data_IF_527247946531
#
_entry.id   IF_527247946531
#
_cell.length_a   1.000
_cell.length_b   1.000
_cell.length_c   1.000
_cell.angle_alpha   90.00
_cell.angle_beta   90.00
_cell.angle_gamma   90.00
#
_symmetry.space_group_name_H-M   'P 1'
#
loop_
_entity.id
_entity.type
_entity.pdbx_description
1 polymer ?
#
# COMPACT_ATOMS: atom_id res chain seq x y z
N UNK A 1 -44.30 -4.26 2.14
CA UNK A 1 -45.60 -3.86 2.07
C UNK A 1 -45.84 -3.62 3.47
N UNK A 2 -46.28 -2.59 4.46
CA UNK A 2 -46.53 -2.58 5.68
C UNK A 2 -45.77 -1.48 6.31
N UNK A 3 -46.66 -0.52 6.29
CA UNK A 3 -46.43 1.10 6.79
C UNK A 3 -47.47 1.42 7.64
N UNK A 4 -46.74 1.45 9.25
CA UNK A 4 -47.71 3.11 9.89
C UNK A 4 -46.71 3.33 11.19
N UNK A 5 -46.12 4.60 10.66
CA UNK A 5 -47.07 6.23 10.93
C UNK A 5 -46.81 6.05 12.73
N UNK A 6 -45.81 6.85 12.95
CA UNK A 6 -46.07 8.99 13.20
C UNK A 6 -46.04 8.98 14.79
N UNK A 7 -45.28 9.87 15.06
CA UNK A 7 -46.07 11.18 16.54
C UNK A 7 -45.04 11.11 17.67
N UNK A 8 -44.05 11.53 18.00
CA UNK A 8 -44.16 13.11 18.83
C UNK A 8 -44.30 12.95 20.40
N UNK A 9 -43.43 12.67 21.65
CA UNK A 9 -42.85 14.27 22.19
C UNK A 9 -42.24 13.69 23.11
N UNK A 10 -41.86 15.09 23.76
CA UNK A 10 -41.03 15.62 24.89
C UNK A 10 -39.41 15.20 25.14
N UNK A 11 -38.55 15.93 25.18
CA UNK A 11 -37.84 16.62 25.63
C UNK A 11 -37.36 16.86 27.37
N UNK A 12 -36.34 16.29 27.40
CA UNK A 12 -35.10 16.77 28.67
C UNK A 12 -33.99 17.35 27.97
N UNK A 13 -33.98 18.90 27.67
CA UNK A 13 -32.85 20.22 27.90
C UNK A 13 -31.89 19.88 28.84
N UNK A 14 -30.74 19.31 29.00
CA UNK A 14 -29.72 19.98 29.78
C UNK A 14 -28.73 20.49 28.84
N UNK A 15 -28.27 21.90 29.43
CA UNK A 15 -28.01 22.96 28.96
C UNK A 15 -26.16 22.38 28.78
N UNK A 16 -25.42 22.96 27.60
CA UNK A 16 -24.34 24.06 27.99
C UNK A 16 -24.53 25.16 26.58
N UNK A 17 -24.34 26.15 26.98
CA UNK A 17 -24.22 27.31 26.06
C UNK A 17 -22.70 27.25 25.19
N UNK A 18 -23.10 27.43 23.48
CA UNK A 18 -21.90 28.37 22.93
C UNK A 18 -23.23 28.13 21.60
N UNK A 19 -23.71 29.70 21.93
CA UNK A 19 -24.52 30.50 20.99
C UNK A 19 -23.33 30.88 19.72
N UNK A 20 -23.74 30.35 17.86
CA UNK A 20 -23.45 31.53 17.14
C UNK A 20 -24.28 31.76 16.62
N UNK A 21 -24.59 32.86 15.85
CA UNK A 21 -25.27 34.44 15.99
C UNK A 21 -24.83 34.26 14.37
N UNK A 22 -25.85 33.93 13.38
CA UNK A 22 -25.33 34.07 12.01
C UNK A 22 -25.92 35.82 11.60
N UNK A 23 -24.60 36.25 11.34
CA UNK A 23 -24.95 37.66 10.63
C UNK A 23 -24.89 37.65 9.03
N UNK A 24 -25.88 37.19 8.41
CA UNK A 24 -25.34 37.37 6.59
C UNK A 24 -25.21 38.59 6.28
N UNK A 25 -24.05 39.00 5.67
CA UNK A 25 -24.13 40.44 5.25
C UNK A 25 -23.34 40.13 3.27
N UNK A 26 -24.48 40.19 2.59
CA UNK A 26 -24.14 40.02 1.08
C UNK A 26 -23.67 41.09 0.70
N UNK A 27 -21.98 40.98 0.60
CA UNK A 27 -21.05 41.34 -0.02
C UNK A 27 -19.63 41.54 0.22
N UNK A 28 -19.08 40.76 -0.60
CA UNK A 28 -17.87 40.41 -0.97
C UNK A 28 -17.07 39.15 -1.07
N UNK A 29 -16.53 38.48 -1.92
CA UNK A 29 -16.05 37.08 -2.44
C UNK A 29 -14.80 37.08 -1.52
N UNK A 30 -14.92 36.45 0.03
CA UNK A 30 -13.86 36.42 1.23
C UNK A 30 -13.66 34.79 0.80
N UNK A 31 -12.46 34.08 0.31
CA UNK A 31 -11.79 32.74 0.58
C UNK A 31 -11.98 32.45 1.62
N UNK A 32 -12.83 30.97 1.71
CA UNK A 32 -13.45 30.66 3.07
C UNK A 32 -12.27 29.18 2.82
N UNK A 33 -11.35 29.98 3.76
CA UNK A 33 -10.48 28.63 4.49
C UNK A 33 -11.18 28.04 5.37
N UNK A 34 -12.04 27.05 4.90
CA UNK A 34 -12.79 26.05 5.78
C UNK A 34 -11.01 25.28 6.95
N UNK A 35 -10.95 26.05 7.81
CA UNK A 35 -10.85 25.13 8.71
C UNK A 35 -11.69 23.64 8.95
N UNK A 36 -11.04 22.53 8.44
CA UNK A 36 -11.81 21.21 8.84
C UNK A 36 -11.87 21.47 10.31
N UNK A 37 -12.84 21.26 11.14
CA UNK A 37 -12.93 20.86 12.11
C UNK A 37 -11.63 19.96 12.99
N UNK A 38 -10.40 20.55 13.35
CA UNK A 38 -10.15 19.80 14.74
C UNK A 38 -10.97 19.43 15.22
N UNK A 39 -11.01 17.92 14.65
CA UNK A 39 -11.59 17.06 15.86
C UNK A 39 -10.37 17.33 17.51
N UNK A 40 -10.76 18.00 17.68
CA UNK A 40 -9.80 18.13 19.23
C UNK A 40 -8.61 17.54 19.68
N UNK A 41 -7.45 17.74 18.92
CA UNK A 41 -6.40 16.90 19.21
C UNK A 41 -6.29 17.91 20.57
N UNK A 42 -7.04 17.28 21.53
CA UNK A 42 -6.63 17.28 22.77
C UNK A 42 -5.04 17.50 23.26
N UNK A 43 -4.70 18.34 23.99
CA UNK A 43 -3.40 19.10 24.67
C UNK A 43 -2.45 17.55 24.91
N UNK A 44 -3.44 16.94 25.68
CA UNK A 44 -2.72 15.23 26.16
C UNK A 44 -2.39 14.31 24.51
N UNK A 45 -2.34 14.36 23.19
CA UNK A 45 -1.90 13.66 22.55
C UNK A 45 -0.41 14.05 21.94
N UNK A 46 -0.69 15.48 22.18
CA UNK A 46 0.88 16.00 21.85
C UNK A 46 1.45 15.36 22.66
N UNK A 47 1.63 15.75 24.17
CA UNK A 47 2.18 15.01 25.08
C UNK A 47 2.97 13.63 24.93
N UNK A 48 1.93 12.43 24.77
CA UNK A 48 1.50 10.96 24.40
C UNK A 48 2.40 10.79 22.90
N UNK A 49 2.58 11.69 22.00
CA UNK A 49 3.25 11.42 20.88
C UNK A 49 4.72 12.21 21.35
N UNK A 50 4.92 13.16 21.97
CA UNK A 50 6.40 13.44 22.28
C UNK A 50 7.25 12.51 23.19
N UNK A 51 6.50 11.97 23.97
CA UNK A 51 7.09 11.03 24.56
C UNK A 51 7.50 9.64 24.16
N UNK A 52 6.61 9.22 23.34
CA UNK A 52 6.64 8.28 22.26
C UNK A 52 8.14 8.09 21.06
N UNK A 53 8.07 9.80 20.97
CA UNK A 53 9.64 10.24 20.22
C UNK A 53 10.84 10.35 21.09
N UNK A 54 10.82 10.57 21.97
CA UNK A 54 11.97 9.77 22.56
C UNK A 54 12.67 8.93 23.03
N UNK A 55 11.49 8.10 23.02
CA UNK A 55 11.91 6.49 23.02
C UNK A 55 11.57 5.70 21.56
N UNK A 56 11.50 6.84 20.35
CA UNK A 56 11.68 6.01 19.51
C UNK A 56 13.06 4.84 19.31
N UNK A 57 12.65 3.47 19.19
CA UNK A 57 13.58 2.18 18.65
C UNK A 57 13.62 2.20 16.90
N UNK A 58 12.79 2.60 16.50
CA UNK A 58 12.67 2.44 15.00
C UNK A 58 12.97 3.57 14.80
N UNK A 59 14.94 3.80 13.74
CA UNK A 59 15.35 4.89 13.39
C UNK A 59 14.83 5.39 11.60
N UNK A 60 14.10 6.32 11.51
CA UNK A 60 13.40 7.11 11.04
C UNK A 60 11.61 6.03 10.13
N UNK A 61 11.32 5.91 11.48
CA UNK A 61 9.56 5.26 11.66
C UNK A 61 8.65 6.62 11.55
N UNK A 62 7.36 6.03 11.39
CA UNK A 62 6.61 6.90 11.69
C UNK A 62 6.90 8.03 12.42
N UNK A 63 6.67 8.16 13.50
CA UNK A 63 7.04 8.51 14.72
C UNK A 63 8.29 9.66 15.02
N UNK A 64 9.26 9.07 13.97
CA UNK A 64 10.60 9.88 13.87
C UNK A 64 10.46 11.05 13.11
N UNK A 65 9.47 10.37 11.93
CA UNK A 65 9.31 11.44 10.79
C UNK A 65 8.36 12.52 11.19
N UNK A 66 7.34 12.35 11.74
CA UNK A 66 6.20 13.14 12.37
C UNK A 66 7.04 14.36 13.45
N UNK A 67 8.14 13.64 14.27
CA UNK A 67 8.96 14.03 15.16
C UNK A 67 9.74 15.78 14.42
N UNK A 68 10.09 15.34 13.55
CA UNK A 68 11.42 15.62 12.63
C UNK A 68 10.86 17.01 12.11
N UNK A 69 9.29 16.71 11.34
CA UNK A 69 8.77 18.12 11.02
C UNK A 69 7.90 18.99 11.98
N UNK A 70 7.74 19.00 13.23
CA UNK A 70 6.76 19.36 14.27
C UNK A 70 8.31 20.40 14.80
N UNK A 71 9.84 19.39 15.36
CA UNK A 71 10.66 20.26 15.24
C UNK A 71 10.92 21.08 14.24
N UNK A 72 10.87 20.86 13.00
CA UNK A 72 11.79 21.59 12.51
C UNK A 72 10.73 23.52 11.35
N UNK A 73 9.76 22.67 11.90
CA UNK A 73 8.68 24.17 11.88
C UNK A 73 8.91 25.29 12.94
N UNK A 74 9.28 25.05 14.16
CA UNK A 74 9.69 25.71 15.27
C UNK A 74 10.85 26.37 15.14
N UNK A 75 11.56 25.93 14.19
CA UNK A 75 12.88 26.42 13.91
C UNK A 75 13.10 27.25 12.84
N UNK A 76 12.25 27.95 11.86
CA UNK A 76 11.58 28.49 10.65
C UNK A 76 12.59 27.64 9.63
N UNK A 77 13.35 26.54 9.61
CA UNK A 77 14.14 26.10 8.88
C UNK A 77 13.34 25.38 7.21
N UNK A 78 11.96 25.17 7.49
CA UNK A 78 10.99 24.82 6.33
C UNK A 78 10.47 26.02 6.60
N UNK A 79 10.89 26.84 5.28
CA UNK A 79 10.10 27.92 4.37
C UNK A 79 8.39 27.13 4.03
N UNK A 80 7.37 27.14 4.63
CA UNK A 80 6.04 26.90 4.15
C UNK A 80 5.92 27.69 2.88
N UNK A 81 6.35 27.09 1.81
CA UNK A 81 5.87 27.25 1.30
C UNK A 81 3.96 26.71 1.17
N UNK A 82 3.09 27.87 0.70
CA UNK A 82 1.61 27.62 1.06
C UNK A 82 1.02 26.40 1.72
N UNK A 83 0.37 25.95 2.30
CA UNK A 83 -0.05 25.12 3.22
C UNK A 83 -0.71 24.18 1.82
N UNK A 84 -0.38 22.92 2.47
CA UNK A 84 -1.22 21.85 1.45
C UNK A 84 -2.86 21.92 1.92
N UNK A 85 -3.21 22.06 0.68
CA UNK A 85 -4.64 21.81 0.23
C UNK A 85 -5.05 20.88 -0.10
N UNK A 86 -5.95 19.95 0.97
CA UNK A 86 -6.62 18.36 0.33
C UNK A 86 -8.02 18.71 -0.98
N UNK A 87 -8.50 18.03 -1.77
CA UNK A 87 -8.67 18.18 -2.67
C UNK A 87 -10.39 17.72 -2.37
N UNK A 88 -11.12 18.91 -2.95
CA UNK A 88 -12.78 18.87 -3.38
C UNK A 88 -13.45 18.45 -4.14
N UNK A 89 -14.89 18.21 -4.35
CA UNK A 89 -14.97 17.62 -4.54
C UNK A 89 -15.24 18.57 -6.65
N UNK A 90 -15.01 19.71 -6.37
CA UNK A 90 -14.87 20.60 -7.31
C UNK A 90 -13.59 20.82 -7.89
N UNK A 91 -12.65 19.62 -7.48
CA UNK A 91 -11.13 19.84 -7.81
C UNK A 91 -11.19 18.28 -8.94
N UNK A 92 -12.25 17.20 -8.86
CA UNK A 92 -12.35 16.01 -9.70
C UNK A 92 -11.98 16.18 -10.91
N UNK A 93 -12.79 17.23 -11.76
CA UNK A 93 -12.11 17.60 -13.18
C UNK A 93 -10.54 17.67 -13.49
N UNK A 94 -10.11 18.66 -12.80
CA UNK A 94 -8.61 18.62 -12.52
C UNK A 94 -7.76 17.60 -12.36
N UNK A 95 -8.29 17.45 -11.36
CA UNK A 95 -7.51 15.98 -11.16
C UNK A 95 -7.65 14.91 -11.92
N UNK A 96 -8.67 14.80 -12.92
CA UNK A 96 -8.52 13.38 -13.98
C UNK A 96 -7.99 14.16 -15.10
N UNK A 97 -7.99 15.42 -15.24
CA UNK A 97 -7.01 15.98 -16.12
C UNK A 97 -5.76 16.04 -16.13
N UNK A 98 -5.16 16.15 -14.58
CA UNK A 98 -3.42 16.12 -14.39
C UNK A 98 -3.09 14.52 -14.57
N UNK A 99 -3.72 13.13 -14.14
CA UNK A 99 -3.91 12.45 -14.96
C UNK A 99 -3.80 11.67 -16.53
N UNK A 100 -4.92 12.23 -17.21
CA UNK A 100 -4.83 12.26 -18.51
C UNK A 100 -3.55 13.03 -18.85
N UNK A 101 -2.84 14.23 -18.64
CA UNK A 101 -1.73 14.53 -19.03
C UNK A 101 -0.61 13.52 -18.87
N UNK A 102 -0.42 12.76 -17.59
CA UNK A 102 0.81 12.09 -17.31
C UNK A 102 0.58 10.88 -17.93
N UNK A 103 -0.53 10.15 -18.36
CA UNK A 103 -0.83 9.10 -18.91
C UNK A 103 -1.14 9.10 -19.75
N UNK A 104 -1.62 9.81 -20.23
CA UNK A 104 -2.74 9.89 -21.75
C UNK A 104 -3.89 8.97 -21.78
N UNK A 105 -4.31 8.86 -20.44
CA UNK A 105 -5.18 7.70 -20.53
C UNK A 105 -5.01 5.91 -20.15
N UNK A 106 -4.19 6.11 -20.19
CA UNK A 106 -3.45 4.59 -20.41
C UNK A 106 -2.66 4.60 -18.34
N UNK A 107 -3.22 4.67 -17.87
CA UNK A 107 -2.83 4.70 -16.20
C UNK A 107 -3.25 3.14 -15.77
N UNK A 108 -2.39 2.62 -15.33
CA UNK A 108 -2.79 1.00 -14.82
C UNK A 108 -3.78 0.54 -14.38
N UNK A 109 -4.08 1.54 -13.49
CA UNK A 109 -5.81 1.21 -12.25
C UNK A 109 -6.84 2.52 -12.74
N UNK A 110 -7.45 1.87 -13.69
CA UNK A 110 -8.29 3.11 -13.89
C UNK A 110 -9.40 3.12 -13.41
N UNK A 111 -9.68 2.71 -11.93
CA UNK A 111 -10.26 3.37 -10.88
C UNK A 111 -10.16 4.70 -10.29
N UNK A 112 -8.43 5.13 -11.20
CA UNK A 112 -8.21 6.43 -10.80
C UNK A 112 -8.85 7.66 -12.06
N UNK A 113 -9.31 6.80 -13.03
CA UNK A 113 -9.94 7.27 -14.33
C UNK A 113 -11.87 7.48 -13.84
N UNK A 114 -11.70 7.37 -12.77
CA UNK A 114 -13.70 7.22 -12.54
C UNK A 114 -13.71 8.46 -11.58
N UNK A 115 -14.54 9.06 -11.80
CA UNK A 115 -15.17 10.01 -10.91
C UNK A 115 -15.83 9.86 -9.51
N UNK A 116 -16.46 8.66 -9.66
CA UNK A 116 -17.26 7.69 -8.42
C UNK A 116 -16.16 7.22 -7.25
N UNK A 117 -15.07 6.42 -7.69
CA UNK A 117 -13.92 6.52 -6.90
C UNK A 117 -12.91 7.77 -6.40
N UNK A 118 -12.49 8.59 -7.26
CA UNK A 118 -12.06 10.07 -6.77
C UNK A 118 -13.02 10.70 -5.66
N UNK A 119 -14.00 10.72 -6.08
CA UNK A 119 -15.32 11.19 -5.13
C UNK A 119 -15.28 10.55 -3.96
N UNK A 120 -14.63 9.65 -3.28
CA UNK A 120 -14.66 8.81 -2.33
C UNK A 120 -13.26 9.84 -1.65
N UNK A 121 -12.50 10.09 -2.19
CA UNK A 121 -11.40 11.03 -1.44
C UNK A 121 -11.22 12.02 -1.55
N UNK A 122 -12.79 12.74 -2.02
CA UNK A 122 -12.78 14.42 -1.82
C UNK A 122 -14.10 15.12 -1.01
N UNK A 123 -14.36 13.37 -1.01
CA UNK A 123 -15.95 13.86 0.42
C UNK A 123 -15.33 14.26 1.69
N UNK A 124 -15.73 14.96 2.28
CA UNK A 124 -15.19 15.21 3.66
C UNK A 124 -15.16 13.85 4.91
N UNK A 125 -16.73 13.79 4.62
CA UNK A 125 -17.79 13.02 5.06
C UNK A 125 -17.51 11.05 4.94
N UNK A 126 -16.43 11.28 3.54
CA UNK A 126 -15.79 9.59 3.76
C UNK A 126 -14.85 9.54 4.56
N UNK A 127 -14.42 8.78 5.07
CA UNK A 127 -13.25 8.37 6.12
C UNK A 127 -11.85 7.60 5.37
N UNK A 128 -12.17 7.58 4.08
CA UNK A 128 -11.71 6.34 3.30
C UNK A 128 -10.23 6.82 2.71
N UNK A 129 -9.46 8.01 3.36
CA UNK A 129 -8.19 8.59 3.02
C UNK A 129 -8.34 10.44 2.44
N UNK A 130 -7.48 10.71 2.16
CA UNK A 130 -7.38 11.68 1.39
C UNK A 130 -6.64 12.29 -0.14
N UNK A 131 -6.73 13.37 -0.86
CA UNK A 131 -5.83 13.48 -1.79
C UNK A 131 -5.16 14.89 -1.70
N UNK A 132 -4.01 14.85 -1.75
CA UNK A 132 -3.38 16.15 -1.37
C UNK A 132 -2.80 16.86 -2.47
N UNK A 133 -3.42 18.39 -2.94
CA UNK A 133 -3.20 18.79 -4.54
C UNK A 133 -2.41 19.88 -4.51
N UNK A 134 -1.13 19.68 -5.30
CA UNK A 134 -0.31 20.86 -5.40
C UNK A 134 -0.17 22.13 -6.57
N UNK A 135 -1.06 23.00 -5.87
CA UNK A 135 -1.27 24.17 -6.90
C UNK A 135 -0.01 25.11 -7.25
N UNK A 136 -0.01 25.63 -7.90
CA UNK A 136 0.55 26.65 -9.01
C UNK A 136 0.33 27.83 -7.94
N UNK A 137 1.74 28.98 -7.44
CA UNK A 137 1.56 29.67 -7.00
C UNK A 137 1.17 30.86 -7.42
N UNK A 138 0.59 30.79 -8.83
CA UNK A 138 0.26 31.96 -9.72
C UNK A 138 -1.49 32.42 -9.34
N UNK A 139 -1.56 33.46 -9.81
CA UNK A 139 -3.09 34.14 -9.47
C UNK A 139 -4.56 32.72 -9.44
N UNK A 140 -4.08 31.54 -10.70
CA UNK A 140 -4.85 30.90 -11.42
C UNK A 140 -4.77 29.56 -10.56
N UNK A 141 -3.99 29.60 -9.43
CA UNK A 141 -4.07 28.42 -8.73
C UNK A 141 -4.46 27.29 -9.01
N UNK A 142 -3.66 26.59 -10.43
CA UNK A 142 -3.98 25.66 -11.31
C UNK A 142 -3.50 24.61 -10.60
N UNK A 143 -4.16 23.52 -10.49
CA UNK A 143 -3.57 21.89 -10.04
C UNK A 143 -2.85 21.68 -11.06
N UNK A 144 -1.48 21.61 -10.45
CA UNK A 144 -0.16 20.65 -11.40
C UNK A 144 -0.17 19.30 -11.07
N UNK A 145 0.03 18.90 -9.99
CA UNK A 145 -0.01 17.40 -9.75
C UNK A 145 -0.80 17.11 -8.09
N UNK A 146 -0.83 15.91 -7.47
CA UNK A 146 -1.33 15.17 -6.64
C UNK A 146 -1.03 14.34 -6.02
N UNK A 147 -1.23 13.43 -4.86
CA UNK A 147 -0.62 12.62 -4.20
C UNK A 147 -2.21 12.09 -3.30
N UNK A 148 -2.73 10.41 -3.54
CA UNK A 148 -3.44 10.11 -2.92
C UNK A 148 -3.34 9.32 -2.28
N UNK A 149 -3.68 9.27 -0.80
CA UNK A 149 -3.64 8.53 0.51
C UNK A 149 -5.05 7.51 0.76
N UNK A 150 -5.01 6.17 0.81
CA UNK A 150 -5.79 5.59 0.94
C UNK A 150 -5.60 4.96 2.39
N UNK A 151 -6.36 4.69 2.95
CA UNK A 151 -6.77 3.63 4.15
C UNK A 151 -7.47 2.80 4.49
N UNK A 152 -7.09 1.41 4.72
CA UNK A 152 -7.49 0.40 5.41
C UNK A 152 -7.55 0.23 6.66
N UNK A 153 -8.87 0.64 7.31
CA UNK A 153 -8.77 0.88 9.01
C UNK A 153 -8.83 -0.81 9.88
N UNK A 154 -9.50 -1.92 8.58
CA UNK A 154 -9.48 -3.38 9.22
C UNK A 154 -7.78 -3.93 9.03
N UNK A 155 -7.40 -3.35 8.15
CA UNK A 155 -6.06 -3.90 8.18
C UNK A 155 -5.23 -3.26 8.91
N UNK A 156 -5.90 -1.94 9.06
CA UNK A 156 -4.70 -0.86 10.12
C UNK A 156 -3.56 -0.38 9.10
N UNK A 157 -3.59 -0.35 7.68
CA UNK A 157 -3.05 0.41 6.47
C UNK A 157 -3.03 1.21 6.14
N UNK A 158 -2.01 2.12 5.93
CA UNK A 158 -2.05 3.68 4.95
C UNK A 158 -1.55 2.98 3.41
N UNK A 159 -1.78 3.16 2.45
CA UNK A 159 -1.62 3.06 0.72
C UNK A 159 -1.17 5.00 0.23
N UNK A 160 -0.01 4.51 -0.24
CA UNK A 160 0.19 5.99 -0.96
C UNK A 160 0.09 5.58 -2.53
N UNK A 161 -0.88 6.21 -2.80
CA UNK A 161 -0.86 5.96 -4.64
C UNK A 161 -0.94 7.14 -5.03
N UNK A 162 -1.00 6.97 -6.88
CA UNK A 162 -1.14 8.22 -7.73
C UNK A 162 -0.40 9.34 -7.28
N UNK A 163 0.72 9.67 -7.16
CA UNK A 163 1.59 10.43 -6.86
C UNK A 163 1.92 11.05 -8.71
N UNK A 164 0.97 11.77 -9.42
CA UNK A 164 0.87 12.59 -10.49
C UNK A 164 1.42 13.75 -10.52
N UNK A 165 1.85 14.56 -11.23
CA UNK A 165 2.60 15.92 -11.65
C UNK A 165 2.30 16.08 -12.79
N UNK A 166 1.73 16.70 -13.12
CA UNK A 166 1.70 17.41 -14.60
C UNK A 166 2.85 17.59 -15.49
N UNK A 167 3.77 17.59 -16.58
CA UNK A 167 4.77 17.77 -17.12
C UNK A 167 5.12 19.14 -17.39
N UNK A 168 4.13 20.51 -17.55
CA UNK A 168 4.19 21.31 -17.14
C UNK A 168 4.67 22.62 -15.89
N UNK A 169 4.47 21.85 -14.80
CA UNK A 169 3.94 22.32 -13.53
C UNK A 169 5.45 21.41 -12.83
N UNK A 170 5.99 20.43 -13.53
CA UNK A 170 7.33 19.61 -12.54
C UNK A 170 8.01 20.52 -12.30
N UNK A 171 8.46 21.64 -12.22
CA UNK A 171 9.37 22.63 -12.05
C UNK A 171 8.89 23.71 -11.00
N UNK A 172 7.74 23.69 -11.45
CA UNK A 172 6.97 24.62 -10.68
C UNK A 172 6.19 24.58 -8.96
N UNK A 173 5.95 23.69 -8.55
CA UNK A 173 5.65 23.18 -7.24
C UNK A 173 6.09 22.59 -6.23
N UNK A 174 7.25 22.88 -6.32
CA UNK A 174 7.85 22.62 -4.65
C UNK A 174 7.86 20.96 -4.62
N UNK A 175 7.81 20.18 -5.22
CA UNK A 175 7.06 19.16 -5.01
C UNK A 175 7.43 18.08 -4.09
N UNK A 176 8.61 17.84 -3.63
CA UNK A 176 9.49 17.28 -2.86
C UNK A 176 8.60 17.54 -1.29
N UNK A 177 8.50 19.07 -0.92
CA UNK A 177 8.07 19.31 0.09
C UNK A 177 6.60 19.20 0.40
N UNK A 178 5.85 19.56 -1.31
CA UNK A 178 5.03 19.11 -0.79
C UNK A 178 4.13 17.47 -0.99
N UNK A 179 5.00 16.75 -1.61
CA UNK A 179 4.71 15.57 -1.33
C UNK A 179 4.72 15.10 0.43
N UNK A 180 6.15 14.91 1.14
CA UNK A 180 6.53 14.96 2.21
C UNK A 180 5.18 15.60 3.48
N UNK A 181 5.06 16.49 3.10
CA UNK A 181 3.80 17.61 4.12
C UNK A 181 2.39 16.48 3.92
N UNK A 182 2.32 16.06 2.69
CA UNK A 182 1.18 15.56 2.50
C UNK A 182 1.40 13.86 3.01
N UNK A 183 2.50 13.29 3.15
CA UNK A 183 2.67 12.01 3.98
C UNK A 183 2.25 12.17 5.76
N UNK A 184 2.92 13.86 5.62
CA UNK A 184 3.29 13.84 7.27
C UNK A 184 1.63 13.95 7.60
N UNK A 185 0.63 14.60 7.03
CA UNK A 185 -0.45 14.85 7.29
C UNK A 185 -1.33 13.45 7.17
N UNK A 186 -1.01 12.71 6.62
CA UNK A 186 -1.60 11.64 6.43
C UNK A 186 -1.19 10.77 7.59
N UNK A 187 0.46 10.73 8.27
CA UNK A 187 0.37 9.76 9.21
C UNK A 187 -0.31 10.37 10.75
N UNK A 188 -0.40 12.09 10.65
CA UNK A 188 -0.69 12.85 11.80
C UNK A 188 -2.37 12.63 11.77
N UNK A 189 -3.01 12.61 10.82
CA UNK A 189 -4.16 12.47 10.82
C UNK A 189 -5.10 10.78 11.00
N UNK A 190 -4.21 9.61 10.84
CA UNK A 190 -4.04 8.58 11.35
C UNK A 190 -3.75 7.78 12.01
N UNK A 191 -2.96 8.51 12.95
CA UNK A 191 -1.49 8.05 13.51
C UNK A 191 -2.15 6.61 14.35
N UNK A 192 -3.46 6.79 14.98
CA UNK A 192 -4.16 5.82 15.64
C UNK A 192 -5.19 4.70 15.17
N UNK A 193 -4.94 5.32 13.72
CA UNK A 193 -5.96 3.93 12.94
C UNK A 193 -5.07 2.94 12.07
N UNK A 194 -3.98 3.59 11.68
CA UNK A 194 -3.31 3.50 11.20
C UNK A 194 -1.87 2.54 11.19
N UNK A 195 -1.51 1.60 11.40
CA UNK A 195 -0.17 1.32 11.92
C UNK A 195 1.38 1.04 10.97
N UNK A 196 1.05 0.98 9.92
CA UNK A 196 1.81 1.01 9.16
C UNK A 196 1.04 1.76 7.76
N UNK A 197 2.30 2.26 6.45
CA UNK A 197 2.06 2.74 5.34
C UNK A 197 3.06 2.51 4.21
N UNK A 198 2.26 1.97 3.41
CA UNK A 198 2.93 1.28 2.12
C UNK A 198 2.94 2.56 0.84
N UNK A 199 3.85 1.89 -0.22
CA UNK A 199 3.59 2.40 -1.27
C UNK A 199 4.37 1.51 -2.07
N UNK A 200 4.51 1.63 -3.63
CA UNK A 200 5.00 0.92 -4.85
C UNK A 200 5.60 2.31 -5.72
N UNK A 201 6.79 2.14 -5.74
CA UNK A 201 7.65 3.12 -5.92
C UNK A 201 8.18 2.53 -7.62
N UNK A 202 8.10 2.81 -8.77
CA UNK A 202 8.80 2.60 -9.84
C UNK A 202 10.01 2.69 -9.97
N UNK A 203 10.62 1.88 -10.48
CA UNK A 203 12.48 1.39 -10.42
C UNK A 203 12.93 2.57 -10.98
N UNK A 204 12.27 3.05 -12.52
CA UNK A 204 12.75 4.02 -13.32
C UNK A 204 12.74 5.66 -12.46
N UNK A 205 12.12 6.06 -11.20
CA UNK A 205 12.06 6.95 -10.94
C UNK A 205 12.43 7.05 -9.23
N UNK A 206 13.99 7.32 -9.19
CA UNK A 206 14.77 7.62 -8.09
C UNK A 206 14.18 8.89 -7.32
N UNK A 207 13.56 9.81 -7.73
CA UNK A 207 13.03 10.90 -6.62
C UNK A 207 12.21 10.47 -6.33
N UNK A 208 11.38 9.58 -6.30
CA UNK A 208 10.09 9.43 -5.53
C UNK A 208 10.16 8.53 -4.89
N UNK A 209 11.12 6.97 -4.96
CA UNK A 209 11.62 6.29 -4.03
C UNK A 209 12.40 7.07 -2.67
N UNK A 210 13.36 8.36 -3.07
CA UNK A 210 13.98 9.21 -2.13
C UNK A 210 13.04 9.91 -1.21
N UNK A 211 12.06 10.52 -1.82
CA UNK A 211 11.26 10.83 -0.93
C UNK A 211 10.32 10.27 0.16
N UNK A 212 9.89 8.66 -0.59
CA UNK A 212 9.29 7.33 0.61
C UNK A 212 10.75 7.45 1.55
N UNK A 213 11.99 7.15 0.89
CA UNK A 213 13.07 6.85 2.17
C UNK A 213 12.94 8.39 2.98
N UNK A 214 12.86 9.19 2.42
CA UNK A 214 13.17 10.61 3.88
C UNK A 214 11.39 10.63 4.57
N UNK A 215 10.30 9.89 3.96
CA UNK A 215 9.63 9.82 5.14
C UNK A 215 9.26 8.63 5.84
N UNK A 216 10.18 7.78 6.05
CA UNK A 216 10.52 7.12 6.85
C UNK A 216 10.36 5.67 6.30
N UNK A 217 9.65 5.37 4.67
CA UNK A 217 9.90 4.07 4.56
C UNK A 217 10.97 3.63 4.11
N UNK A 218 10.96 1.94 3.63
CA UNK A 218 12.28 1.57 3.70
C UNK A 218 11.66 0.41 2.96
N UNK A 219 12.87 -0.19 1.79
CA UNK A 219 12.37 -0.95 0.59
C UNK A 219 12.47 -2.50 1.44
N UNK A 220 10.78 -3.19 1.29
CA UNK A 220 10.68 -4.69 1.68
C UNK A 220 10.54 -5.50 0.47
N UNK A 221 10.02 -5.17 -0.52
CA UNK A 221 9.93 -6.36 -1.74
C UNK A 221 10.46 -5.23 -3.13
N UNK A 222 11.24 -6.29 -3.93
CA UNK A 222 10.77 -5.77 -5.72
C UNK A 222 9.85 -6.56 -6.37
N UNK A 223 9.27 -5.71 -6.98
CA UNK A 223 7.52 -6.50 -7.68
C UNK A 223 7.99 -6.48 -9.12
N UNK A 224 9.08 -7.40 -9.80
CA UNK A 224 9.19 -7.48 -11.42
C UNK A 224 8.42 -7.53 -12.10
N UNK A 225 8.14 -6.28 -13.19
CA UNK A 225 7.60 -5.88 -14.08
C UNK A 225 6.25 -5.98 -14.28
N UNK A 226 5.74 -5.79 -12.96
CA UNK A 226 4.41 -5.69 -12.15
C UNK A 226 3.62 -4.95 -13.23
N UNK A 227 3.41 -3.50 -13.60
CA UNK A 227 2.95 -2.38 -13.94
C UNK A 227 3.39 -2.31 -15.09
N UNK A 228 2.32 -1.56 -16.23
CA UNK A 228 2.89 -1.13 -17.69
C UNK A 228 2.46 0.63 -17.54
N UNK A 229 4.00 1.27 -17.92
CA UNK A 229 3.63 2.70 -17.91
C UNK A 229 4.29 3.36 -19.06
N UNK A 230 3.69 4.31 -19.17
CA UNK A 230 3.92 5.31 -20.74
C UNK A 230 3.13 5.10 -22.08
N UNK A 231 3.16 5.57 -23.51
CA UNK A 231 2.69 5.25 -24.08
C UNK A 231 3.30 4.27 -24.76
N UNK A 232 4.83 3.90 -24.99
CA UNK A 232 5.00 3.00 -24.93
C UNK A 232 4.97 1.40 -24.94
N UNK A 233 4.07 1.30 -23.85
CA UNK A 233 3.64 0.32 -23.15
C UNK A 233 4.87 -0.37 -22.25
N UNK A 234 5.33 0.31 -21.64
CA UNK A 234 7.11 -0.51 -21.23
C UNK A 234 6.67 -0.94 -19.85
N UNK A 235 6.59 -2.78 -19.56
CA UNK A 235 6.76 -2.62 -18.35
C UNK A 235 7.82 -2.09 -17.68
N UNK A 236 7.47 -1.91 -15.99
CA UNK A 236 8.54 -1.79 -15.15
C UNK A 236 8.35 -2.45 -13.90
N UNK A 237 9.53 -2.21 -13.00
CA UNK A 237 9.49 -3.07 -11.60
C UNK A 237 9.06 -1.79 -10.84
N UNK A 238 8.32 -2.53 -9.27
CA UNK A 238 8.43 -1.26 -8.96
C UNK A 238 9.21 -1.88 -7.45
N UNK A 239 9.14 -1.43 -6.91
CA UNK A 239 9.60 -1.47 -5.18
C UNK A 239 8.88 -0.85 -4.39
N UNK A 240 8.57 -1.71 -3.03
CA UNK A 240 7.60 -1.84 -2.37
C UNK A 240 8.22 -1.16 -0.92
N UNK A 241 8.15 -0.25 -0.76
CA UNK A 241 8.60 0.69 0.62
C UNK A 241 7.57 1.11 1.57
N UNK A 242 7.88 0.65 2.90
CA UNK A 242 7.04 0.68 4.16
C UNK A 242 7.48 1.22 4.90
N UNK A 243 6.73 2.42 5.77
CA UNK A 243 7.00 2.54 6.81
C UNK A 243 6.25 2.19 7.77
N UNK A 244 6.81 2.09 8.94
CA UNK A 244 6.00 1.72 10.41
C UNK A 244 5.71 2.07 11.70
N UNK A 245 4.66 2.22 12.40
CA UNK A 245 5.06 2.66 13.44
C UNK A 245 5.77 1.75 14.73
N UNK A 246 5.93 2.36 15.64
CA UNK A 246 6.49 1.58 16.86
C UNK A 246 5.95 0.21 17.42
N UNK A 247 4.02 0.57 17.27
CA UNK A 247 3.42 -0.29 18.02
C UNK A 247 3.15 -1.58 16.67
N UNK A 248 3.09 -1.16 15.36
CA UNK A 248 3.27 -2.20 14.52
C UNK A 248 4.10 -3.05 14.12
N UNK A 249 5.78 -3.25 14.84
CA UNK A 249 6.58 -3.88 14.87
C UNK A 249 7.31 -4.15 16.52
N UNK A 250 6.72 -4.00 17.38
CA UNK A 250 7.00 -3.65 18.50
C UNK A 250 5.73 -4.21 19.81
N UNK A 251 4.86 -4.16 19.14
CA UNK A 251 3.67 -4.09 20.16
C UNK A 251 2.39 -5.45 19.31
N UNK A 252 2.29 -5.45 18.14
CA UNK A 252 1.81 -5.84 17.23
C UNK A 252 2.12 -7.38 16.53
N UNK A 253 3.14 -7.02 16.15
CA UNK A 253 3.83 -7.79 15.58
C UNK A 253 4.15 -9.25 16.61
N UNK A 254 4.19 -10.45 15.96
CA UNK A 254 4.25 -11.43 16.32
C UNK A 254 5.95 -12.02 16.04
N UNK A 255 6.42 -12.15 17.15
CA UNK A 255 7.58 -11.71 17.38
C UNK A 255 8.68 -12.88 16.87
N UNK A 256 8.32 -14.15 16.49
CA UNK A 256 8.95 -15.26 15.96
C UNK A 256 8.52 -15.04 14.72
N UNK A 257 9.11 -14.75 13.59
CA UNK A 257 8.94 -15.50 12.15
C UNK A 257 9.70 -16.65 12.09
N UNK A 258 9.25 -17.65 11.57
CA UNK A 258 9.88 -18.51 10.58
C UNK A 258 10.30 -18.52 9.60
N UNK A 259 11.84 -18.99 9.28
CA UNK A 259 11.85 -18.17 7.85
C UNK A 259 12.89 -19.70 7.42
N UNK A 260 12.28 -20.20 6.10
CA UNK A 260 14.02 -21.20 5.94
C UNK A 260 14.90 -19.97 5.45
N UNK A 261 16.23 -21.39 6.00
CA UNK A 261 17.44 -20.21 6.24
C UNK A 261 17.71 -19.53 5.03
N UNK A 262 17.65 -20.17 3.50
CA UNK A 262 17.51 -19.04 2.51
C UNK A 262 17.02 -17.72 2.82
N UNK A 263 16.24 -17.48 3.41
CA UNK A 263 15.60 -16.17 3.73
C UNK A 263 15.88 -15.25 4.05
N UNK A 264 16.92 -15.87 5.04
CA UNK A 264 17.83 -14.89 6.31
C UNK A 264 18.53 -13.37 5.56
N UNK A 265 19.12 -13.86 4.55
CA UNK A 265 19.33 -12.53 3.94
C UNK A 265 18.30 -11.13 4.01
N UNK A 266 17.12 -11.71 3.21
CA UNK A 266 16.04 -10.59 3.52
C UNK A 266 15.86 -10.32 4.38
N UNK A 267 15.44 -11.27 5.49
CA UNK A 267 14.69 -10.92 6.73
C UNK A 267 15.83 -10.01 7.86
N UNK A 268 17.69 -10.43 7.48
CA UNK A 268 18.63 -9.38 8.14
C UNK A 268 18.52 -8.09 7.44
N UNK A 269 18.12 -7.66 5.82
CA UNK A 269 18.29 -6.74 5.56
C UNK A 269 17.23 -5.62 5.96
N UNK A 270 15.80 -6.39 6.15
CA UNK A 270 14.73 -5.70 6.18
C UNK A 270 14.92 -5.60 7.99
N UNK A 271 15.39 -6.33 9.01
CA UNK A 271 15.67 -6.14 10.62
C UNK A 271 17.19 -5.00 10.53
N UNK A 272 17.85 -4.72 10.20
CA UNK A 272 18.88 -3.74 9.94
C UNK A 272 18.08 -2.24 9.79
N UNK A 273 17.32 -1.95 9.00
CA UNK A 273 16.11 -1.09 8.49
C UNK A 273 15.53 -0.72 9.40
N UNK A 274 15.21 -1.51 10.15
CA UNK A 274 13.77 -1.03 10.99
C UNK A 274 14.53 -1.62 13.19
N UNK A 275 15.71 -2.44 13.09
CA UNK A 275 16.36 -2.65 14.24
C UNK A 275 14.97 -3.33 15.58
N UNK A 276 14.85 -5.06 14.34
CA UNK A 276 14.43 -5.71 15.24
C UNK A 276 15.39 -6.73 15.27
N UNK A 277 14.67 -7.71 16.13
CA UNK A 277 15.49 -9.03 16.80
C UNK A 277 16.12 -9.88 15.28
N UNK A 278 17.45 -10.40 15.77
CA UNK A 278 17.75 -11.36 14.91
C UNK A 278 17.39 -13.03 15.14
N UNK A 279 16.88 -13.43 14.29
CA UNK A 279 16.32 -15.07 14.19
C UNK A 279 17.27 -16.03 14.56
N UNK A 280 17.07 -16.27 15.74
CA UNK A 280 18.21 -17.74 16.80
C UNK A 280 18.17 -19.18 15.53
N UNK A 281 16.67 -19.48 15.30
CA UNK A 281 17.08 -20.55 14.85
C UNK A 281 16.05 -20.79 13.85
N UNK A 282 17.31 -20.85 12.55
CA UNK A 282 16.21 -20.74 11.55
C UNK A 282 16.61 -22.43 10.67
N UNK A 283 15.14 -23.32 10.95
CA UNK A 283 15.33 -24.92 10.30
C UNK A 283 16.14 -24.83 9.19
N UNK A 284 16.38 -26.55 8.88
CA UNK A 284 17.16 -26.08 7.84
C UNK A 284 16.14 -27.00 6.62
N UNK A 285 16.47 -26.46 5.46
CA UNK A 285 15.79 -26.96 4.86
C UNK A 285 15.19 -28.58 4.37
N UNK A 286 14.09 -28.88 4.71
CA UNK A 286 13.80 -30.53 4.06
C UNK A 286 13.09 -30.17 2.96
N UNK A 287 13.22 -31.38 2.24
CA UNK A 287 12.58 -31.04 0.91
C UNK A 287 10.86 -32.13 1.49
N UNK A 288 9.39 -31.37 1.00
CA UNK A 288 8.23 -31.21 0.78
C UNK A 288 7.88 -32.05 -0.03
N UNK A 289 7.89 -32.00 -1.34
CA UNK A 289 7.20 -32.35 -2.64
C UNK A 289 8.11 -33.52 -2.91
N UNK A 290 7.91 -34.50 -2.17
CA UNK A 290 8.27 -36.03 -2.42
C UNK A 290 7.66 -36.57 -4.20
N UNK A 291 8.26 -37.38 -4.65
CA UNK A 291 7.60 -37.22 -5.98
C UNK A 291 6.02 -38.41 -6.22
N UNK A 292 5.80 -38.95 -4.71
CA UNK A 292 4.62 -39.31 -4.30
C UNK A 292 3.62 -38.56 -3.78
N UNK A 293 4.00 -37.28 -3.42
CA UNK A 293 2.80 -36.42 -3.01
C UNK A 293 3.14 -35.31 -4.12
N UNK A 294 3.91 -34.93 -5.10
CA UNK A 294 3.85 -34.51 -6.86
C UNK A 294 2.60 -35.62 -7.42
N UNK A 295 3.08 -36.90 -7.44
CA UNK A 295 1.81 -37.24 -8.08
C UNK A 295 0.55 -37.62 -7.72
N UNK A 296 0.17 -37.38 -6.24
CA UNK A 296 -1.07 -37.09 -6.31
C UNK A 296 -1.03 -35.71 -6.19
N UNK A 297 -0.44 -34.81 -6.35
CA UNK A 297 -0.85 -33.07 -6.56
C UNK A 297 -1.69 -33.10 -7.89
N UNK A 298 -0.72 -33.41 -8.66
CA UNK A 298 -0.99 -33.69 -10.17
C UNK A 298 -2.45 -34.06 -10.11
N UNK A 299 -2.67 -35.19 -9.82
CA UNK A 299 -4.49 -36.00 -10.08
C UNK A 299 -5.36 -35.05 -9.47
N UNK A 300 -5.21 -34.33 -8.42
CA UNK A 300 -6.09 -33.38 -7.77
C UNK A 300 -6.08 -32.12 -8.07
N UNK A 301 -5.03 -31.54 -9.14
CA UNK A 301 -4.99 -30.23 -9.65
C UNK A 301 -6.12 -30.34 -10.60
N UNK A 302 -6.07 -31.83 -11.30
CA UNK A 302 -7.07 -31.85 -12.54
C UNK A 302 -8.51 -31.46 -12.37
N UNK A 303 -8.76 -31.81 -10.63
CA UNK A 303 -9.95 -31.69 -10.65
C UNK A 303 -10.14 -29.97 -9.72
N UNK A 304 -9.44 -29.54 -9.92
CA UNK A 304 -9.50 -27.86 -9.26
C UNK A 304 -10.76 -27.51 -10.12
N UNK A 305 -11.34 -26.70 -9.83
CA UNK A 305 -12.62 -25.71 -10.11
C UNK A 305 -12.14 -24.74 -10.54
N UNK A 306 -12.12 -23.58 -11.53
CA UNK A 306 -11.98 -22.35 -11.65
C UNK A 306 -13.79 -21.62 -11.80
N UNK A 307 -13.58 -21.13 -10.69
CA UNK A 307 -14.72 -19.54 -11.23
C UNK A 307 -13.79 -18.40 -11.54
N UNK A 308 -14.87 -17.46 -12.43
CA UNK A 308 -14.78 -16.46 -13.05
C UNK A 308 -15.26 -15.18 -12.51
N UNK A 309 -15.54 -14.70 -11.50
CA UNK A 309 -16.75 -13.27 -11.11
C UNK A 309 -15.93 -12.21 -11.81
N UNK A 310 -16.94 -11.85 -12.92
CA UNK A 310 -16.31 -10.22 -13.28
C UNK A 310 -16.65 -9.16 -12.13
N UNK A 311 -15.91 -7.81 -12.39
CA UNK A 311 -15.36 -6.75 -11.49
C UNK A 311 -15.71 -5.50 -12.53
N UNK A 312 -15.63 -4.66 -11.80
CA UNK A 312 -15.38 -3.27 -12.43
C UNK A 312 -14.05 -2.74 -13.31
N UNK A 313 -13.74 -2.81 -14.12
CA UNK A 313 -12.47 -1.47 -15.05
C UNK A 313 -11.87 -2.76 -15.40
N UNK A 314 -12.81 -3.67 -16.47
CA UNK A 314 -12.30 -4.67 -16.81
C UNK A 314 -11.10 -5.86 -16.01
N UNK A 315 -11.65 -5.75 -14.83
CA UNK A 315 -10.94 -6.81 -13.76
C UNK A 315 -12.28 -8.27 -13.29
N UNK A 316 -11.29 -9.04 -12.91
CA UNK A 316 -12.27 -10.38 -12.47
C UNK A 316 -11.83 -10.46 -11.24
N UNK A 317 -12.48 -11.38 -10.38
CA UNK A 317 -12.05 -12.25 -9.30
C UNK A 317 -11.65 -13.78 -9.87
N UNK A 318 -10.99 -14.43 -9.79
CA UNK A 318 -10.82 -15.68 -10.10
C UNK A 318 -10.17 -16.61 -8.58
N UNK A 319 -11.28 -17.62 -8.90
CA UNK A 319 -11.12 -18.36 -7.25
C UNK A 319 -10.74 -19.91 -8.51
N UNK A 320 -9.67 -20.41 -7.69
CA UNK A 320 -9.44 -22.02 -8.31
C UNK A 320 -9.60 -22.65 -6.82
N UNK A 321 -10.53 -23.23 -6.85
CA UNK A 321 -10.58 -24.59 -5.49
C UNK A 321 -10.98 -26.30 -5.65
N UNK A 322 -11.02 -26.81 -4.48
CA UNK A 322 -11.33 -28.13 -4.58
C UNK A 322 -12.65 -28.17 -3.52
N UNK A 323 -13.42 -29.54 -3.99
CA UNK A 323 -14.55 -29.45 -3.41
C UNK A 323 -14.88 -29.03 -1.68
N UNK A 324 -13.38 -29.71 -0.81
CA UNK A 324 -13.24 -29.81 0.41
C UNK A 324 -13.23 -28.47 0.78
N UNK A 325 -13.21 -27.21 0.25
CA UNK A 325 -12.82 -26.12 0.91
C UNK A 325 -11.73 -25.24 0.97
N UNK A 326 -10.36 -26.18 0.03
CA UNK A 326 -9.09 -25.73 -0.38
C UNK A 326 -9.38 -24.66 -1.44
N UNK A 327 -8.54 -23.34 -1.10
CA UNK A 327 -8.84 -22.18 -2.55
C UNK A 327 -7.57 -21.51 -2.90
N UNK A 328 -7.80 -20.69 -3.66
CA UNK A 328 -6.54 -19.69 -4.05
C UNK A 328 -7.37 -18.60 -4.45
N UNK A 329 -7.84 -17.50 -4.19
CA UNK A 329 -8.61 -16.56 -5.28
C UNK A 329 -7.88 -15.38 -5.18
N UNK A 330 -7.82 -14.86 -6.04
CA UNK A 330 -6.89 -13.80 -6.74
C UNK A 330 -7.68 -12.86 -7.56
N UNK A 331 -7.48 -11.31 -7.52
CA UNK A 331 -8.14 -10.20 -8.54
C UNK A 331 -7.03 -10.10 -10.00
N UNK A 332 -7.88 -10.32 -10.87
CA UNK A 332 -6.94 -10.44 -12.45
C UNK A 332 -7.27 -9.02 -12.79
N UNK A 333 -6.36 -8.35 -13.19
CA UNK A 333 -6.54 -7.07 -14.20
C UNK A 333 -6.02 -7.17 -15.23
N UNK A 334 -6.51 -7.06 -16.40
CA UNK A 334 -6.86 -7.77 -18.16
C UNK A 334 -5.67 -6.20 -18.05
N UNK A 335 -5.98 -4.78 -17.95
CA UNK A 335 -5.46 -4.00 -18.65
C UNK A 335 -3.53 -3.57 -18.44
N UNK A 336 -3.54 -4.52 -17.10
CA UNK A 336 -1.84 -4.78 -16.95
C UNK A 336 -1.52 -6.06 -16.91
N UNK A 337 -2.43 -7.26 -17.42
CA UNK A 337 -2.35 -8.49 -17.21
C UNK A 337 -1.55 -9.39 -16.00
N UNK A 338 -2.10 -8.32 -14.93
CA UNK A 338 -1.75 -8.86 -13.77
C UNK A 338 -2.44 -9.39 -12.37
N UNK A 339 -1.97 -10.42 -11.65
CA UNK A 339 -2.50 -10.93 -10.67
C UNK A 339 -2.69 -10.62 -9.10
N UNK A 340 -2.99 -9.99 -8.68
CA UNK A 340 -2.71 -8.94 -7.30
C UNK A 340 -3.96 -9.63 -5.88
N UNK A 341 -4.18 -9.12 -4.71
CA UNK A 341 -4.73 -9.13 -3.84
C UNK A 341 -5.47 -10.41 -3.61
N UNK A 342 -3.97 -11.29 -3.70
CA UNK A 342 -3.89 -13.25 -3.66
C UNK A 342 -4.43 -13.60 -2.14
N UNK A 343 -5.12 -14.45 -1.68
CA UNK A 343 -6.01 -14.82 -0.62
C UNK A 343 -5.75 -16.53 -0.82
N UNK A 344 -5.73 -17.43 0.35
CA UNK A 344 -5.52 -18.62 0.01
C UNK A 344 -5.84 -19.23 1.44
N UNK A 345 -6.53 -20.65 1.14
CA UNK A 345 -6.47 -21.58 2.40
C UNK A 345 -6.09 -22.95 1.90
N UNK A 346 -5.41 -23.98 2.17
CA UNK A 346 -5.16 -24.90 2.05
C UNK A 346 -5.16 -25.95 3.39
N UNK A 347 -5.92 -27.22 3.46
CA UNK A 347 -6.30 -28.27 4.31
C UNK A 347 -5.14 -29.27 4.32
N UNK A 348 -4.15 -29.18 3.40
CA UNK A 348 -2.69 -30.07 3.43
C UNK A 348 -2.01 -29.61 2.63
N UNK A 349 -0.95 -30.34 2.82
CA UNK A 349 0.19 -30.02 1.71
C UNK A 349 0.12 -30.42 0.21
N UNK A 350 -0.56 -31.70 0.14
CA UNK A 350 -0.65 -32.05 -1.20
C UNK A 350 -2.24 -30.96 -1.85
N UNK A 351 -2.98 -30.67 -1.02
CA UNK A 351 -3.71 -29.57 -1.78
C UNK A 351 -3.23 -28.04 -2.01
N UNK A 352 -2.51 -27.74 -0.94
CA UNK A 352 -1.55 -26.61 -1.54
C UNK A 352 -1.16 -26.44 -3.01
N UNK A 353 -0.20 -28.05 -3.26
CA UNK A 353 0.70 -28.29 -4.16
C UNK A 353 -0.26 -28.09 -5.41
N UNK A 354 -1.26 -28.74 -5.69
CA UNK A 354 -2.43 -29.11 -6.14
C UNK A 354 -2.85 -27.94 -6.51
N UNK A 355 -3.16 -26.64 -5.91
CA UNK A 355 -3.75 -25.65 -6.29
C UNK A 355 -2.34 -24.71 -6.70
N UNK A 356 -1.32 -24.33 -6.43
CA UNK A 356 -0.34 -23.73 -7.18
C UNK A 356 -0.13 -24.68 -8.87
N UNK A 357 -0.35 -25.87 -8.58
CA UNK A 357 0.17 -26.39 -10.18
C UNK A 357 -0.56 -25.82 -11.04
N UNK A 358 -1.99 -26.14 -10.76
CA UNK A 358 -3.30 -25.36 -11.36
C UNK A 358 -3.50 -24.07 -11.79
N UNK A 359 -2.60 -23.35 -10.19
CA UNK A 359 -2.85 -21.35 -10.72
C UNK A 359 -1.29 -21.60 -12.22
N UNK A 360 -0.33 -22.06 -11.50
CA UNK A 360 0.81 -22.23 -13.19
C UNK A 360 0.33 -21.88 -14.15
N UNK A 361 -0.85 -23.29 -14.43
CA UNK A 361 -1.18 -23.96 -15.87
C UNK A 361 -2.27 -22.32 -15.92
N UNK A 362 -3.13 -22.24 -15.00
CA UNK A 362 -3.79 -21.08 -15.57
C UNK A 362 -3.38 -19.73 -15.69
N UNK A 363 -2.25 -19.53 -14.97
CA UNK A 363 -1.61 -17.93 -15.18
C UNK A 363 -1.21 -17.80 -16.45
N UNK A 364 -0.22 -19.43 -17.08
CA UNK A 364 0.01 -19.70 -18.48
C UNK A 364 -1.15 -19.05 -19.82
N UNK A 365 -2.26 -20.26 -19.24
CA UNK A 365 -3.54 -20.38 -19.97
C UNK A 365 -3.87 -18.94 -20.61
N UNK A 366 -3.98 -18.12 -19.59
CA UNK A 366 -4.65 -16.66 -19.54
C UNK A 366 -3.64 -15.35 -19.80
N UNK A 367 -2.68 -15.90 -20.26
CA UNK A 367 -1.34 -15.00 -20.66
C UNK A 367 -1.57 -14.15 -19.51
N UNK A 368 -1.27 -14.45 -18.48
CA UNK A 368 -0.55 -13.29 -16.90
C UNK A 368 0.65 -12.98 -16.90
N UNK A 369 0.75 -11.57 -16.83
CA UNK A 369 2.85 -11.49 -17.01
C UNK A 369 3.17 -11.36 -15.44
N UNK A 370 2.02 -11.41 -14.20
CA UNK A 370 3.13 -10.82 -13.31
C UNK A 370 1.76 -11.53 -11.93
N UNK A 371 2.19 -12.24 -11.12
CA UNK A 371 1.26 -12.78 -9.90
C UNK A 371 1.89 -12.45 -8.68
N UNK A 372 1.01 -12.33 -7.74
CA UNK A 372 1.82 -12.00 -6.12
C UNK A 372 0.88 -12.78 -5.22
N UNK A 373 1.73 -13.14 -4.16
CA UNK A 373 0.89 -14.43 -2.84
C UNK A 373 1.58 -13.42 -1.76
N UNK A 374 0.67 -13.23 -0.86
CA UNK A 374 1.94 -13.28 0.70
C UNK A 374 1.79 -14.57 1.60
N UNK A 375 3.26 -15.07 2.04
CA UNK A 375 2.92 -16.33 2.78
C UNK A 375 3.40 -16.04 4.01
N UNK A 376 2.69 -16.03 5.22
CA UNK A 376 2.75 -15.82 6.25
C UNK A 376 4.24 -16.77 6.84
N UNK A 377 4.93 -15.83 7.28
CA UNK A 377 6.58 -16.59 7.77
C UNK A 377 6.29 -18.04 8.52
N UNK A 378 5.24 -17.76 9.68
CA UNK A 378 4.82 -19.02 10.93
C UNK A 378 4.73 -20.44 9.59
N UNK A 379 4.11 -20.17 8.74
CA UNK A 379 4.01 -21.38 7.75
C UNK A 379 5.26 -22.17 6.99
N UNK A 380 6.56 -22.62 7.16
CA UNK A 380 7.43 -23.32 6.59
C UNK A 380 7.45 -23.79 5.79
N UNK A 381 6.19 -24.98 6.13
CA UNK A 381 5.88 -25.94 4.73
C UNK A 381 5.22 -24.93 3.72
N UNK A 382 4.67 -24.56 3.56
CA UNK A 382 4.00 -23.43 2.55
C UNK A 382 5.30 -22.96 2.27
N UNK A 383 5.99 -21.91 2.65
CA UNK A 383 7.41 -21.41 1.88
C UNK A 383 7.90 -22.53 1.06
N UNK A 384 8.32 -24.14 1.46
CA UNK A 384 8.77 -24.64 0.62
C UNK A 384 8.39 -25.48 -0.36
N UNK A 385 7.21 -25.68 -0.09
CA UNK A 385 6.02 -25.80 -1.35
C UNK A 385 6.22 -25.17 -2.97
N UNK A 386 6.03 -24.00 -2.14
CA UNK A 386 6.10 -22.31 -3.32
C UNK A 386 7.48 -22.78 -4.03
N UNK A 387 8.59 -22.37 -3.13
CA UNK A 387 9.86 -22.58 -3.98
C UNK A 387 10.31 -23.98 -4.35
N UNK A 388 9.62 -25.02 -4.47
CA UNK A 388 9.66 -26.36 -4.73
C UNK A 388 9.14 -26.49 -5.67
N UNK A 389 8.33 -25.38 -6.16
CA UNK A 389 6.96 -25.58 -7.26
C UNK A 389 7.43 -24.22 -8.39
N UNK A 390 8.86 -23.99 -8.48
CA UNK A 390 9.81 -22.48 -8.82
C UNK A 390 9.02 -21.30 -9.13
N UNK A 391 7.76 -20.94 -7.77
CA UNK A 391 7.77 -19.61 -6.99
C UNK A 391 8.91 -18.80 -6.82
N UNK A 392 9.29 -17.69 -6.96
CA UNK A 392 10.38 -16.43 -7.23
C UNK A 392 9.73 -15.65 -5.48
N UNK A 393 10.91 -15.81 -4.65
CA UNK A 393 10.47 -14.60 -3.80
C UNK A 393 10.58 -13.51 -3.82
N UNK A 394 10.00 -12.15 -3.66
CA UNK A 394 10.25 -11.03 -4.25
C UNK A 394 10.26 -10.21 -2.91
N UNK A 395 10.18 -10.57 -1.71
CA UNK A 395 10.42 -10.07 -0.40
C UNK A 395 9.86 -10.10 0.64
N UNK A 396 10.68 -9.38 1.89
CA UNK A 396 9.97 -9.61 3.11
C UNK A 396 9.19 -8.76 4.05
N UNK A 397 8.16 -9.12 4.17
CA UNK A 397 7.27 -8.14 4.82
C UNK A 397 6.39 -7.88 6.33
N UNK A 398 7.46 -7.24 7.33
CA UNK A 398 6.90 -7.48 8.68
C UNK A 398 5.74 -6.75 8.75
N UNK A 399 4.80 -7.61 9.79
CA UNK A 399 3.99 -7.03 10.43
C UNK A 399 2.45 -6.73 9.22
N UNK A 400 2.60 -7.23 8.25
CA UNK A 400 1.53 -7.54 7.22
C UNK A 400 0.49 -8.01 7.24
N UNK A 401 0.54 -9.38 7.88
CA UNK A 401 -0.95 -9.92 7.34
C UNK A 401 -1.71 -9.92 9.14
N UNK A 402 -2.87 -8.69 9.40
CA UNK A 402 -3.69 -8.81 10.76
C UNK A 402 -4.51 -9.89 11.22
N UNK A 403 -3.69 -10.74 12.13
CA UNK A 403 -5.34 -11.51 12.49
C UNK A 403 -5.38 -11.39 14.35
N UNK A 404 -6.41 -11.16 14.83
CA UNK A 404 -6.70 -11.08 15.84
C UNK A 404 -5.76 -10.65 16.88
N UNK A 405 -5.93 -8.96 15.98
CA UNK A 405 -4.79 -7.76 17.03
C UNK A 405 -3.33 -8.39 17.05
N UNK A 406 -3.23 -9.15 16.18
CA UNK A 406 -1.72 -9.50 15.99
C UNK A 406 -1.42 -9.21 14.66
N UNK A 407 0.15 -9.34 13.89
CA UNK A 407 0.68 -9.23 12.77
C UNK A 407 1.66 -10.18 12.41
N UNK A 408 1.74 -11.17 11.35
CA UNK A 408 2.14 -11.87 10.65
C UNK A 408 2.94 -11.01 9.99
N UNK A 409 4.51 -11.49 10.06
CA UNK A 409 5.40 -11.20 8.80
C UNK A 409 4.98 -12.10 7.13
N UNK A 410 5.48 -11.58 6.38
CA UNK A 410 4.98 -12.57 5.09
C UNK A 410 6.36 -12.24 4.56
N UNK A 411 6.34 -13.86 3.80
CA UNK A 411 6.92 -13.46 2.66
C UNK A 411 6.39 -13.31 1.34
N UNK A 412 7.00 -12.33 0.18
CA UNK A 412 6.08 -12.47 -1.05
C UNK A 412 6.78 -13.15 -2.09
N UNK A 413 5.74 -14.47 -2.45
CA UNK A 413 6.04 -15.08 -3.63
C UNK A 413 5.08 -14.74 -4.71
N UNK A 414 5.44 -15.21 -6.03
CA UNK A 414 5.07 -14.66 -7.20
C UNK A 414 5.61 -15.16 -8.48
N UNK A 415 5.03 -15.05 -9.65
CA UNK A 415 5.69 -15.24 -10.80
C UNK A 415 5.97 -14.33 -11.82
N UNK A 416 6.55 -14.07 -12.63
CA UNK A 416 6.87 -12.88 -13.54
C UNK A 416 7.02 -13.73 -15.05
N UNK A 417 6.91 -13.28 -15.85
CA UNK A 417 7.45 -13.86 -17.13
C UNK A 417 8.41 -12.56 -18.32
N UNK A 418 8.33 -11.24 -17.94
CA UNK A 418 9.24 -10.81 -18.64
C UNK A 418 10.47 -10.82 -18.08
N UNK A 419 11.47 -10.93 -18.66
CA UNK A 419 13.08 -10.27 -17.91
C UNK A 419 12.97 -8.93 -17.57
N UNK A 420 13.91 -8.79 -16.04
CA UNK A 420 14.18 -7.29 -15.61
C UNK A 420 14.78 -7.32 -16.27
N UNK A 421 14.25 -5.39 -17.45
CA UNK A 421 15.82 -4.78 -17.70
C UNK A 421 16.21 -4.06 -16.22
N UNK A 422 17.27 -4.72 -16.26
CA UNK A 422 18.38 -3.91 -14.58
C UNK A 422 19.06 -2.62 -15.56
N UNK A 423 19.16 -2.31 -16.70
CA UNK A 423 19.80 -0.79 -16.71
C UNK A 423 18.81 0.28 -16.67
N UNK A 424 17.69 -0.14 -17.26
CA UNK A 424 16.20 0.74 -16.87
C UNK A 424 16.25 1.20 -15.45
N UNK A 425 16.91 0.20 -14.19
CA UNK A 425 16.40 0.23 -13.09
C UNK A 425 17.48 1.33 -12.55
N UNK A 426 16.63 2.54 -12.14
CA UNK A 426 17.49 3.46 -11.49
C UNK A 426 16.85 3.29 -9.92
N UNK A 427 17.76 3.02 -9.19
CA UNK A 427 17.60 2.70 -7.63
C UNK A 427 17.88 3.81 -6.71
N UNK A 428 17.60 4.03 -5.48
CA UNK A 428 18.45 4.54 -4.38
C UNK A 428 19.36 3.35 -4.12
N UNK A 429 20.08 4.00 -2.92
CA UNK A 429 20.95 3.09 -2.49
C UNK A 429 20.21 2.06 -1.49
N UNK A 430 19.21 2.15 -0.80
CA UNK A 430 18.39 1.12 0.08
C UNK A 430 18.04 0.23 -0.90
N UNK A 431 17.32 0.76 -2.28
CA UNK A 431 16.87 -0.31 -3.08
C UNK A 431 17.50 -0.96 -3.77
N UNK A 432 18.64 -0.64 -4.30
CA UNK A 432 19.81 -0.73 -4.73
C UNK A 432 20.72 -2.17 -3.60
N UNK A 433 20.41 -2.22 -2.22
CA UNK A 433 20.89 -2.86 -1.43
C UNK A 433 20.17 -4.08 -0.93
N UNK A 434 18.59 -3.91 -1.38
CA UNK A 434 17.99 -5.06 -1.08
C UNK A 434 17.84 -5.71 -2.52
N UNK A 435 17.66 -5.27 -3.86
CA UNK A 435 17.14 -5.34 -4.37
C UNK A 435 18.37 -6.51 -5.02
N UNK A 436 19.76 -6.23 -5.00
CA UNK A 436 21.10 -6.89 -4.79
C UNK A 436 21.11 -8.45 -3.90
N UNK A 437 20.38 -8.36 -3.11
CA UNK A 437 20.18 -9.32 -1.97
C UNK A 437 19.29 -10.44 -2.82
N UNK A 438 17.94 -9.61 -3.32
CA UNK A 438 17.25 -10.37 -4.01
C UNK A 438 17.46 -10.95 -4.77
N UNK A 439 18.19 -10.35 -5.62
CA UNK A 439 18.70 -11.12 -7.26
C UNK A 439 18.62 -12.62 -7.27
N UNK A 440 18.87 -13.51 -6.53
CA UNK A 440 19.35 -14.80 -6.28
C UNK A 440 18.15 -15.43 -6.31
N UNK A 441 17.21 -14.99 -5.72
CA UNK A 441 15.57 -16.01 -5.62
C UNK A 441 14.81 -15.44 -6.65
N UNK A 442 15.00 -14.36 -7.55
CA UNK A 442 14.10 -14.04 -9.16
C UNK A 442 14.25 -14.87 -10.26
N UNK A 443 13.49 -15.96 -10.14
CA UNK A 443 13.75 -16.75 -11.60
C UNK A 443 12.01 -16.31 -12.46
N UNK A 444 12.69 -16.08 -13.63
CA UNK A 444 12.02 -15.94 -15.08
C UNK A 444 11.19 -17.02 -15.19
N UNK A 445 9.61 -17.09 -15.27
CA UNK A 445 9.21 -18.33 -15.72
C UNK A 445 9.50 -18.27 -17.54
#
# INVERSE_FOLDING_TARGET
MGSYGCANCCLILNSIRGGIEFNINQQNKQVIIMQIPSRVVTEGKSNELLNLMKRSKIPNGIEEFIASKETSSNRNIFKVHSPIRFAQSDDIPQLLHVNHQVYKGHYPYRDMLDVEYVTEFTNPTKDNGFIGVYETEDESRTIGGFLLLAVDREQRKGYFRGLMVSPEHRNRLHLKNRVLETIYQGYKQYFNDVELWYGETRTAHRKGQKWMEESGSRPCAFLPNKDIFSDDMVRESDVLEIAYSQKALFQYRNSNPQLLLKFLPLYNQVSNYFNFPEIQDAPSSTSVCTPAMLSEALELAEKCIIEKTPKQYDTYTCKIHIQNGSYVEFLVNNPISSAEKTRFHANSEIELAALLIRLKEFIEHVNLEYFEIYIPTINLRHQQIFLELDFSCFGYVPSWKWTNNKSDDCLIFGLYRTPINWENTVLTENSESFAKILRPFLKEL
#
